data_IF_069749801386
#
_entry.id   IF_069749801386
#
_cell.length_a   1.000
_cell.length_b   1.000
_cell.length_c   1.000
_cell.angle_alpha   90.00
_cell.angle_beta   90.00
_cell.angle_gamma   90.00
#
_symmetry.space_group_name_H-M   'P 1'
#
loop_
_entity.id
_entity.type
_entity.pdbx_description
1 polymer ?
#
# COMPACT_ATOMS: atom_id res chain seq x y z
N UNK A 1 6.54 -23.00 -28.94
CA UNK A 1 5.17 -23.14 -28.30
C UNK A 1 5.35 -23.28 -26.90
N UNK A 2 5.93 -23.90 -25.90
CA UNK A 2 6.22 -24.04 -24.77
C UNK A 2 6.60 -22.06 -24.29
N UNK A 3 7.29 -21.78 -24.78
CA UNK A 3 8.21 -20.55 -24.30
C UNK A 3 7.64 -19.50 -23.63
N UNK A 4 6.13 -18.95 -24.72
CA UNK A 4 4.97 -18.10 -24.06
C UNK A 4 4.15 -18.61 -22.86
N UNK A 5 3.92 -19.68 -22.96
CA UNK A 5 3.22 -20.06 -21.92
C UNK A 5 4.38 -19.88 -20.53
N UNK A 6 5.70 -20.35 -20.96
CA UNK A 6 6.59 -20.35 -19.52
C UNK A 6 6.91 -19.25 -18.94
N UNK A 7 6.72 -17.98 -20.40
CA UNK A 7 7.01 -16.80 -19.79
C UNK A 7 5.67 -16.17 -19.29
N UNK A 8 4.83 -16.34 -19.75
CA UNK A 8 3.48 -15.84 -18.96
C UNK A 8 3.92 -16.77 -17.56
N UNK A 9 3.80 -18.39 -17.29
CA UNK A 9 3.64 -18.65 -15.75
C UNK A 9 4.74 -17.64 -15.23
N UNK A 10 5.86 -17.51 -15.48
CA UNK A 10 7.15 -16.70 -14.75
C UNK A 10 6.41 -14.59 -14.43
N UNK A 11 5.54 -14.59 -15.23
CA UNK A 11 5.29 -12.80 -15.03
C UNK A 11 4.35 -13.39 -13.69
N UNK A 12 3.40 -14.64 -13.90
CA UNK A 12 2.32 -14.68 -12.51
C UNK A 12 2.94 -14.49 -11.50
N UNK A 13 4.08 -15.86 -10.97
CA UNK A 13 4.59 -15.91 -10.33
C UNK A 13 5.70 -14.92 -9.65
N UNK A 14 6.18 -14.05 -9.96
CA UNK A 14 6.63 -12.93 -10.97
C UNK A 14 5.85 -11.61 -9.50
N UNK A 15 4.72 -11.39 -10.31
CA UNK A 15 3.58 -11.14 -9.62
C UNK A 15 2.68 -11.57 -8.14
N UNK A 16 2.89 -12.87 -7.62
CA UNK A 16 2.34 -13.64 -6.45
C UNK A 16 3.64 -12.57 -5.33
N UNK A 17 4.97 -13.29 -5.97
CA UNK A 17 6.21 -13.47 -4.95
C UNK A 17 6.34 -11.80 -4.80
N UNK A 18 6.15 -10.83 -5.53
CA UNK A 18 6.68 -9.59 -5.26
C UNK A 18 6.22 -8.79 -4.70
N UNK A 19 6.30 -7.87 -3.71
CA UNK A 19 5.98 -6.62 -2.99
C UNK A 19 5.26 -5.64 -3.72
N UNK A 20 3.88 -5.51 -3.30
CA UNK A 20 3.18 -4.66 -4.09
C UNK A 20 3.94 -2.94 -4.17
N UNK A 21 3.70 -2.22 -5.10
CA UNK A 21 4.19 -1.01 -5.57
C UNK A 21 4.33 -0.17 -4.36
N UNK A 22 3.34 0.12 -3.38
CA UNK A 22 3.43 1.01 -2.24
C UNK A 22 4.61 0.71 -0.89
N UNK A 23 4.22 -1.03 -0.92
CA UNK A 23 4.93 -1.82 0.05
C UNK A 23 6.68 -1.68 -0.36
N UNK A 24 6.92 -2.20 -1.87
CA UNK A 24 8.26 -1.98 -2.32
C UNK A 24 8.99 -1.20 -2.10
N UNK A 25 7.90 0.18 -2.32
CA UNK A 25 8.88 1.17 -2.16
C UNK A 25 9.24 1.81 -0.97
N UNK A 26 8.57 1.24 0.33
CA UNK A 26 8.91 1.62 1.19
C UNK A 26 10.27 0.83 1.77
N UNK A 27 10.35 -0.30 1.29
CA UNK A 27 11.59 -1.55 1.67
C UNK A 27 12.41 -0.47 0.88
N UNK A 28 12.17 -0.31 -0.29
CA UNK A 28 13.48 0.16 -0.87
C UNK A 28 14.14 1.39 -0.27
N UNK A 29 13.11 1.74 -0.06
CA UNK A 29 13.93 3.23 0.93
C UNK A 29 14.37 2.80 2.33
N UNK A 30 14.08 2.10 3.00
CA UNK A 30 14.67 1.45 4.42
C UNK A 30 15.50 0.53 3.83
N UNK A 31 15.84 -0.05 2.78
CA UNK A 31 17.19 -0.68 2.41
C UNK A 31 18.03 0.26 2.01
N UNK A 32 18.19 2.07 1.24
CA UNK A 32 18.78 2.43 0.81
C UNK A 32 19.24 3.07 2.34
N UNK A 33 18.38 2.79 3.36
CA UNK A 33 19.21 3.68 4.40
C UNK A 33 19.92 2.47 5.44
N UNK A 34 20.27 1.40 4.86
CA UNK A 34 20.39 0.50 5.74
C UNK A 34 20.07 -0.29 6.86
N UNK A 35 18.47 -0.39 6.76
CA UNK A 35 17.84 -0.88 7.26
C UNK A 35 17.28 -1.75 7.12
N UNK A 36 17.15 -3.18 7.65
CA UNK A 36 17.72 -4.68 7.57
C UNK A 36 15.71 -4.69 7.45
N UNK A 37 15.36 -5.78 6.28
CA UNK A 37 14.14 -5.81 6.14
C UNK A 37 14.04 -7.90 6.13
N UNK A 38 12.81 -8.41 6.64
CA UNK A 38 12.43 -9.61 6.57
C UNK A 38 11.34 -9.99 6.21
N UNK A 39 10.73 -10.41 5.00
CA UNK A 39 9.02 -11.00 4.54
C UNK A 39 8.36 -11.78 5.55
N UNK A 40 7.08 -11.64 6.55
CA UNK A 40 6.64 -12.32 7.32
C UNK A 40 5.40 -13.26 6.95
N UNK A 41 4.88 -12.87 5.42
CA UNK A 41 3.98 -13.87 4.95
C UNK A 41 4.50 -13.70 3.28
N UNK A 42 3.61 -14.30 2.79
CA UNK A 42 3.21 -14.57 1.15
C UNK A 42 3.07 -13.34 0.86
N UNK A 43 2.17 -12.15 1.38
CA UNK A 43 1.65 -11.11 1.02
C UNK A 43 2.32 -9.93 1.50
N UNK A 44 1.58 -8.58 2.09
CA UNK A 44 2.79 -7.72 1.98
C UNK A 44 3.13 -7.46 3.44
N UNK A 45 3.06 -8.27 4.15
CA UNK A 45 3.57 -7.97 5.85
C UNK A 45 5.01 -7.93 5.65
N UNK A 46 5.36 -6.99 6.08
CA UNK A 46 7.23 -7.04 6.27
C UNK A 46 7.58 -6.48 7.52
N UNK A 47 8.77 -6.57 8.41
CA UNK A 47 9.19 -6.03 9.53
C UNK A 47 10.56 -5.55 8.69
N UNK A 48 10.72 -4.62 9.19
CA UNK A 48 11.43 -3.22 8.91
C UNK A 48 12.53 -3.69 10.12
N UNK A 49 13.86 -3.40 10.27
CA UNK A 49 14.69 -3.53 11.56
C UNK A 49 14.78 -4.90 12.07
N UNK A 50 15.03 -4.94 13.10
CA UNK A 50 15.47 -6.83 13.55
C UNK A 50 15.50 -6.56 15.07
N UNK A 51 15.11 -7.56 15.67
CA UNK A 51 14.80 -8.04 17.29
C UNK A 51 14.14 -6.59 18.00
N UNK A 52 14.37 -5.97 19.03
CA UNK A 52 13.61 -5.28 19.63
C UNK A 52 13.19 -4.30 18.91
N UNK A 53 14.13 -3.67 17.79
CA UNK A 53 14.11 -2.59 17.16
C UNK A 53 13.50 -2.65 15.40
N UNK A 54 12.86 -3.85 15.68
CA UNK A 54 12.00 -3.60 14.67
C UNK A 54 10.63 -2.79 14.57
N UNK A 55 10.17 -2.83 13.44
CA UNK A 55 8.43 -2.13 12.73
C UNK A 55 8.10 -2.79 11.80
N UNK A 56 6.85 -3.10 12.10
CA UNK A 56 6.07 -4.00 10.62
C UNK A 56 5.04 -2.86 9.67
N UNK A 57 5.05 -3.28 8.68
CA UNK A 57 4.38 -2.61 7.54
C UNK A 57 3.39 -3.51 7.04
N UNK A 58 2.46 -3.55 6.76
CA UNK A 58 1.28 -4.16 5.36
C UNK A 58 0.53 -3.12 4.79
N UNK A 59 1.16 -3.34 3.45
CA UNK A 59 0.50 -2.25 2.34
C UNK A 59 1.07 -0.77 2.69
N UNK A 60 0.74 0.06 3.32
CA UNK A 60 0.75 1.27 3.33
C UNK A 60 0.26 1.38 5.34
N UNK A 61 -0.28 0.46 5.85
CA UNK A 61 -0.30 0.37 7.23
C UNK A 61 1.06 0.60 8.08
N UNK A 62 1.34 0.66 9.15
CA UNK A 62 2.51 0.58 9.95
C UNK A 62 2.52 -0.25 11.41
N UNK A 63 3.18 -0.49 12.40
CA UNK A 63 2.61 -1.05 13.30
C UNK A 63 2.91 0.28 14.12
N UNK A 64 2.59 1.63 14.29
CA UNK A 64 2.22 2.90 14.55
C UNK A 64 0.74 3.31 14.02
N UNK A 65 -0.12 3.05 13.12
CA UNK A 65 -0.95 3.56 12.72
C UNK A 65 -2.29 2.91 13.77
N UNK A 66 -2.83 4.67 14.31
CA UNK A 66 -4.28 3.63 14.79
C UNK A 66 -5.26 2.79 14.49
N UNK A 67 -5.27 1.32 15.25
CA UNK A 67 -6.40 1.08 14.93
C UNK A 67 -7.92 1.47 14.85
N UNK A 68 -8.18 2.40 15.97
CA UNK A 68 -9.42 3.64 15.76
C UNK A 68 -9.52 4.56 14.87
N UNK A 69 -8.62 4.57 14.74
CA UNK A 69 -8.26 5.68 13.04
C UNK A 69 -8.38 5.06 11.84
N UNK A 70 -8.05 3.65 11.55
CA UNK A 70 -8.84 2.88 10.55
C UNK A 70 -10.17 2.44 10.70
N UNK A 71 -10.39 2.35 11.85
CA UNK A 71 -12.05 1.55 12.08
C UNK A 71 -13.21 2.94 11.53
N UNK A 72 -12.74 3.95 12.20
CA UNK A 72 -12.83 5.60 11.71
C UNK A 72 -13.60 5.58 9.83
N UNK A 73 -12.32 5.22 9.75
CA UNK A 73 -11.33 5.84 8.17
C UNK A 73 -12.34 4.40 7.21
N UNK A 74 -12.74 3.33 8.08
CA UNK A 74 -13.62 2.13 7.36
C UNK A 74 -15.07 2.70 7.38
N UNK A 75 -15.70 3.34 8.23
CA UNK A 75 -17.28 3.84 8.64
C UNK A 75 -17.20 5.54 8.06
N UNK A 76 -18.28 5.16 6.99
CA UNK A 76 -18.36 6.67 6.27
C UNK A 76 -18.84 7.61 6.52
N UNK A 77 -20.10 6.96 7.56
CA UNK A 77 -20.87 8.30 8.59
C UNK A 77 -20.18 8.42 9.72
N UNK A 78 -19.23 7.69 10.71
CA UNK A 78 -18.13 8.08 11.60
C UNK A 78 -17.34 9.27 11.25
N UNK A 79 -16.40 8.91 10.18
CA UNK A 79 -15.76 9.91 9.50
C UNK A 79 -16.53 11.12 9.02
N UNK A 80 -17.49 11.00 8.07
CA UNK A 80 -18.09 12.45 7.96
C UNK A 80 -18.65 12.88 9.13
N UNK A 81 -19.35 12.91 10.22
CA UNK A 81 -19.65 13.15 11.22
C UNK A 81 -18.35 13.37 12.08
N UNK A 82 -17.12 13.27 11.94
CA UNK A 82 -16.02 13.42 12.82
C UNK A 82 -15.27 15.00 11.70
N UNK A 83 -15.77 15.18 10.68
CA UNK A 83 -14.82 15.68 9.57
C UNK A 83 -15.96 16.91 9.77
N UNK A 84 -17.72 17.18 9.24
CA UNK A 84 -18.48 17.80 9.79
C UNK A 84 -18.08 18.67 11.91
N UNK A 85 -18.10 17.87 12.10
CA UNK A 85 -18.10 18.38 13.91
C UNK A 85 -16.49 19.78 14.03
N UNK A 86 -15.89 18.91 12.81
CA UNK A 86 -14.72 19.82 12.47
C UNK A 86 -14.41 20.95 11.55
N UNK A 87 -16.29 21.53 11.05
CA UNK A 87 -16.21 22.76 10.13
C UNK A 87 -14.88 22.22 9.00
N UNK A 88 -15.34 20.72 8.40
CA UNK A 88 -14.59 20.40 7.22
C UNK A 88 -15.64 20.48 5.69
N UNK A 89 -15.40 20.92 5.10
CA UNK A 89 -16.25 20.83 3.49
C UNK A 89 -16.16 19.32 3.12
N UNK A 90 -17.49 18.89 3.68
CA UNK A 90 -18.07 17.56 3.25
C UNK A 90 -19.04 17.52 2.27
N UNK A 91 -19.66 16.65 1.71
CA UNK A 91 -20.87 16.71 1.05
C UNK A 91 -22.10 16.69 2.07
N UNK A 92 -23.08 17.66 1.67
CA UNK A 92 -24.05 17.81 2.41
C UNK A 92 -24.81 16.69 2.54
N UNK A 93 -25.31 15.88 3.55
CA UNK A 93 -26.09 14.52 3.06
C UNK A 93 -26.91 13.55 4.11
N UNK A 94 -28.11 13.06 3.99
CA UNK A 94 -28.23 12.59 4.89
C UNK A 94 -28.39 10.97 5.21
N UNK A 95 -28.52 10.34 6.20
CA UNK A 95 -28.85 9.00 6.06
C UNK A 95 -29.83 8.29 6.22
N UNK A 96 -30.47 7.50 5.16
CA UNK A 96 -32.01 6.78 5.53
C UNK A 96 -31.79 5.30 5.37
N UNK A 97 -32.86 5.07 6.03
CA UNK A 97 -33.16 3.33 5.73
C UNK A 97 -34.61 3.30 5.26
N UNK A 98 -35.57 4.04 4.69
CA UNK A 98 -36.73 3.92 4.46
C UNK A 98 -36.92 4.79 3.22
N UNK A 99 -37.31 4.04 2.10
CA UNK A 99 -38.24 5.26 1.11
C UNK A 99 -38.91 6.09 1.21
N UNK A 100 -39.59 6.23 2.45
CA UNK A 100 -40.54 6.90 2.81
C UNK A 100 -39.90 8.74 3.47
N UNK A 101 -38.34 8.12 3.91
CA UNK A 101 -37.25 9.39 4.23
C UNK A 101 -36.79 9.92 2.82
N UNK A 102 -37.14 9.31 1.87
CA UNK A 102 -36.39 10.02 0.59
C UNK A 102 -36.85 11.22 0.37
N UNK A 103 -37.90 11.55 0.03
CA UNK A 103 -38.34 12.58 -0.04
C UNK A 103 -37.92 13.76 1.14
N UNK A 104 -38.06 13.56 2.11
CA UNK A 104 -37.48 14.22 2.89
C UNK A 104 -36.13 15.33 3.06
N UNK A 105 -35.30 14.10 2.99
CA UNK A 105 -33.50 14.22 2.73
C UNK A 105 -33.56 14.45 1.19
N UNK A 106 -34.12 14.49 0.12
CA UNK A 106 -33.89 14.81 -1.20
C UNK A 106 -33.89 16.35 -1.17
N UNK A 107 -35.05 16.95 -0.37
CA UNK A 107 -35.60 18.39 0.13
C UNK A 107 -34.15 18.95 0.99
N UNK A 108 -33.77 17.91 2.00
CA UNK A 108 -32.77 18.86 2.67
C UNK A 108 -31.19 19.15 1.74
N UNK A 109 -31.21 17.74 1.41
CA UNK A 109 -29.71 18.16 0.41
C UNK A 109 -29.92 18.85 -0.45
N UNK A 110 -31.04 18.78 -1.36
CA UNK A 110 -30.71 19.61 -2.69
C UNK A 110 -30.34 19.23 -3.92
N UNK A 111 -30.58 19.06 -5.35
CA UNK A 111 -30.59 18.90 -6.34
C UNK A 111 -29.49 19.26 -7.11
N UNK A 112 -28.27 18.73 -7.69
CA UNK A 112 -28.26 17.69 -8.03
C UNK A 112 -27.87 16.58 -7.02
N UNK A 113 -27.97 15.16 -6.59
CA UNK A 113 -27.87 14.19 -6.06
C UNK A 113 -26.91 13.30 -6.06
N UNK A 114 -25.97 12.63 -5.10
CA UNK A 114 -25.52 10.73 -5.13
C UNK A 114 -26.44 10.41 -4.21
N UNK A 115 -27.20 9.04 -4.74
CA UNK A 115 -27.48 8.01 -3.44
C UNK A 115 -26.55 6.79 -3.66
N UNK A 116 -26.34 6.50 -2.56
CA UNK A 116 -25.20 5.66 -2.41
C UNK A 116 -25.45 3.99 -0.89
N UNK A 117 -25.01 3.19 -0.93
CA UNK A 117 -25.23 2.43 0.12
C UNK A 117 -24.00 2.83 0.89
N UNK A 118 -24.39 2.48 2.51
CA UNK A 118 -23.04 3.25 3.51
C UNK A 118 -22.01 2.02 3.42
N UNK A 119 -22.32 0.62 2.95
CA UNK A 119 -21.38 -0.39 2.88
C UNK A 119 -21.04 -1.05 1.20
N UNK A 120 -21.76 0.58 0.68
CA UNK A 120 -20.79 -0.41 -0.85
C UNK A 120 -19.57 0.43 -1.02
N UNK A 121 -18.85 -0.96 -2.04
CA UNK A 121 -17.37 -0.47 -2.28
C UNK A 121 -17.55 -0.55 -3.86
N UNK A 122 -16.22 -0.12 -4.60
CA UNK A 122 -16.34 -0.36 -5.46
C UNK A 122 -17.29 0.45 -6.50
N UNK A 123 -18.05 1.88 -6.28
CA UNK A 123 -18.84 2.12 -6.72
C UNK A 123 -20.08 1.16 -6.58
N UNK A 124 -20.30 0.17 -6.36
CA UNK A 124 -21.82 -0.60 -6.45
C UNK A 124 -22.87 0.02 -5.75
N UNK A 125 -23.80 0.20 -6.71
CA UNK A 125 -25.19 0.64 -5.84
C UNK A 125 -25.16 2.09 -6.10
N UNK A 126 -24.25 2.85 -6.40
CA UNK A 126 -24.04 4.09 -6.53
C UNK A 126 -24.40 4.87 -8.20
N UNK A 127 -25.32 5.76 -7.54
CA UNK A 127 -26.32 6.50 -8.52
C UNK A 127 -25.68 7.99 -8.48
N UNK A 128 -25.11 9.16 -9.20
CA UNK A 128 -24.62 9.70 -9.30
C UNK A 128 -25.37 11.18 -10.11
N UNK A 129 -25.47 12.44 -10.07
CA UNK A 129 -26.13 13.58 -10.80
C UNK A 129 -28.02 13.37 -11.14
N UNK A 130 -27.97 12.89 -9.28
CA UNK A 130 -29.66 13.18 -9.56
C UNK A 130 -30.36 13.97 -9.71
N UNK A 131 -31.12 14.47 -10.41
CA UNK A 131 -32.07 15.74 -10.92
C UNK A 131 -33.35 15.96 -10.61
N UNK A 132 -33.99 14.65 -10.24
CA UNK A 132 -35.43 14.73 -9.69
C UNK A 132 -35.63 13.69 -8.88
N UNK A 133 -36.77 13.59 -8.32
CA UNK A 133 -37.47 12.69 -7.02
C UNK A 133 -37.69 11.27 -7.92
N UNK A 134 -37.97 11.43 -8.77
CA UNK A 134 -38.32 10.31 -9.93
C UNK A 134 -37.27 9.03 -10.06
N UNK A 135 -36.09 10.28 -10.42
CA UNK A 135 -34.77 9.66 -10.63
C UNK A 135 -34.21 8.99 -9.61
N UNK A 136 -34.59 10.04 -8.17
CA UNK A 136 -34.06 9.47 -6.95
C UNK A 136 -34.43 8.01 -5.89
N UNK A 137 -35.85 7.44 -6.67
CA UNK A 137 -36.71 6.54 -6.32
C UNK A 137 -35.75 5.86 -6.82
N UNK A 138 -36.03 6.32 -8.31
CA UNK A 138 -34.96 4.49 -9.15
C UNK A 138 -33.52 4.15 -8.07
N UNK A 139 -32.65 5.25 -7.84
CA UNK A 139 -31.29 5.19 -7.50
C UNK A 139 -31.55 4.82 -5.95
N UNK A 140 -32.78 5.06 -5.39
CA UNK A 140 -32.66 4.74 -3.86
C UNK A 140 -33.08 3.13 -4.11
N UNK A 141 -33.88 2.49 -5.04
CA UNK A 141 -34.23 1.05 -5.41
C UNK A 141 -33.35 0.29 -5.23
N UNK A 142 -32.01 1.02 -6.40
CA UNK A 142 -30.80 0.58 -6.74
C UNK A 142 -30.02 0.00 -5.71
N UNK A 143 -29.61 1.28 -4.95
CA UNK A 143 -29.06 1.42 -3.90
C UNK A 143 -28.68 0.18 -2.88
N UNK A 144 -30.42 -0.02 -2.38
CA UNK A 144 -31.06 -0.53 -1.67
C UNK A 144 -30.82 -2.11 -2.05
N UNK A 145 -30.52 -2.48 -3.08
CA UNK A 145 -30.27 -3.74 -3.71
C UNK A 145 -28.89 -4.34 -3.66
N UNK A 146 -28.30 -3.57 -3.85
CA UNK A 146 -26.71 -3.03 -3.79
C UNK A 146 -25.97 -3.45 -1.64
N UNK A 147 -27.18 -2.88 -0.97
CA UNK A 147 -27.06 -2.76 0.40
C UNK A 147 -27.16 -3.86 1.18
N UNK A 148 -25.91 -3.70 2.39
CA UNK A 148 -25.71 -5.21 3.29
C UNK A 148 -26.95 -5.09 4.67
N UNK A 149 -26.55 -3.65 5.04
CA UNK A 149 -27.27 -2.93 5.74
C UNK A 149 -29.05 -2.25 5.31
N UNK A 150 -28.98 -2.21 4.29
CA UNK A 150 -30.11 -1.64 3.84
C UNK A 150 -30.23 -0.09 4.38
N UNK A 151 -28.55 0.33 4.71
CA UNK A 151 -28.66 2.00 4.91
C UNK A 151 -28.00 2.91 3.62
N UNK A 152 -28.71 3.52 3.54
CA UNK A 152 -28.34 4.61 2.22
C UNK A 152 -27.98 6.11 2.82
N UNK A 153 -27.21 6.21 2.43
CA UNK A 153 -26.90 7.81 1.85
C UNK A 153 -27.27 8.88 0.63
N UNK A 154 -28.11 9.93 1.10
CA UNK A 154 -28.57 10.70 -0.16
C UNK A 154 -27.30 11.81 0.03
N UNK A 155 -26.54 12.35 -0.63
CA UNK A 155 -25.44 13.43 -0.48
C UNK A 155 -25.78 14.60 -1.59
N UNK A 156 -25.25 15.84 -1.46
CA UNK A 156 -25.25 16.36 -2.64
C UNK A 156 -24.10 16.21 -3.54
N UNK A 157 -24.26 16.32 -5.23
CA UNK A 157 -23.45 15.77 -5.63
C UNK A 157 -22.56 17.21 -5.95
N UNK A 158 -21.34 17.04 -5.83
CA UNK A 158 -20.02 18.01 -6.46
C UNK A 158 -19.42 17.23 -7.26
N UNK A 159 -19.12 18.50 -8.25
CA UNK A 159 -18.93 18.01 -9.18
C UNK A 159 -17.74 19.05 -9.33
N UNK A 160 -16.29 18.38 -10.36
CA UNK A 160 -15.19 18.88 -10.41
C UNK A 160 -14.33 17.54 -10.69
N UNK A 161 -13.13 17.78 -10.58
CA UNK A 161 -11.99 16.59 -10.85
C UNK A 161 -11.59 15.99 -9.60
N UNK A 162 -11.41 14.70 -9.47
CA UNK A 162 -11.47 13.84 -8.33
C UNK A 162 -9.65 13.80 -8.16
N UNK A 163 -9.13 14.35 -6.95
CA UNK A 163 -7.93 14.34 -6.25
C UNK A 163 -7.75 13.60 -4.84
N UNK A 164 -6.66 13.20 -4.86
CA UNK A 164 -5.77 12.12 -3.78
C UNK A 164 -5.18 13.53 -3.40
N UNK A 165 -5.20 13.69 -2.12
CA UNK A 165 -4.07 14.31 -0.91
C UNK A 165 -3.29 12.91 -0.48
N UNK A 166 -2.09 12.88 0.02
CA UNK A 166 -2.03 11.81 0.55
C UNK A 166 -0.71 12.78 1.96
N UNK A 167 -1.41 12.21 2.84
CA UNK A 167 -0.60 13.00 4.41
C UNK A 167 0.14 12.12 4.76
N UNK A 168 1.53 11.93 5.35
CA UNK A 168 2.52 10.86 6.29
C UNK A 168 2.83 11.80 7.21
N UNK A 169 2.45 11.11 7.96
CA UNK A 169 2.97 12.02 9.80
C UNK A 169 2.54 13.23 9.96
N UNK A 170 1.29 13.42 9.51
CA UNK A 170 0.14 15.03 9.79
C UNK A 170 0.57 16.10 9.05
N UNK A 171 1.67 15.50 7.90
CA UNK A 171 1.95 16.42 6.63
C UNK A 171 1.33 16.04 5.10
N UNK A 172 1.41 17.12 4.28
CA UNK A 172 0.90 16.65 3.20
C UNK A 172 1.95 16.70 2.24
N UNK A 173 2.35 15.10 1.82
CA UNK A 173 3.79 14.93 0.91
C UNK A 173 3.54 14.87 -0.42
N UNK A 174 2.08 14.33 -0.94
CA UNK A 174 1.57 14.28 -2.61
C UNK A 174 0.49 14.86 -2.46
N UNK A 175 -0.02 15.10 -4.01
CA UNK A 175 -1.18 15.40 -4.60
C UNK A 175 -1.48 14.85 -5.85
N UNK A 176 -2.15 14.49 -5.75
CA UNK A 176 -2.67 13.87 -7.54
C UNK A 176 -4.02 13.84 -7.84
N UNK A 177 -3.92 14.85 -9.12
CA UNK A 177 -5.55 14.67 -9.73
C UNK A 177 -6.03 13.01 -10.54
N UNK A 178 -6.74 12.55 -10.52
CA UNK A 178 -7.03 11.49 -10.92
C UNK A 178 -8.19 10.86 -11.99
N UNK A 179 -7.94 10.57 -13.05
CA UNK A 179 -9.07 10.23 -14.06
C UNK A 179 -8.93 8.85 -14.54
N UNK A 180 -10.33 8.45 -14.49
CA UNK A 180 -10.58 7.10 -14.91
C UNK A 180 -10.02 6.85 -16.39
N UNK A 181 -10.02 5.51 -16.52
CA UNK A 181 -9.74 5.06 -17.77
C UNK A 181 -10.58 5.64 -19.23
N UNK A 182 -9.74 6.17 -19.67
CA UNK A 182 -10.56 6.97 -21.40
C UNK A 182 -9.84 6.52 -22.34
N UNK A 183 -10.34 6.67 -23.73
CA UNK A 183 -9.86 7.31 -24.44
C UNK A 183 -10.27 8.77 -25.13
N UNK A 184 -9.80 8.98 -26.65
CA UNK A 184 -9.77 10.60 -27.12
C UNK A 184 -10.07 10.18 -28.31
N UNK A 185 -11.19 10.33 -29.27
CA UNK A 185 -11.55 10.24 -30.62
C UNK A 185 -10.13 11.21 -31.62
N UNK A 186 -9.90 10.59 -32.35
CA UNK A 186 -9.33 11.41 -33.70
C UNK A 186 -10.19 11.07 -34.87
N UNK A 187 -11.49 10.83 -34.96
CA UNK A 187 -12.41 11.05 -36.31
C UNK A 187 -12.12 10.07 -37.17
N UNK A 188 -10.83 9.18 -36.66
CA UNK A 188 -10.55 7.96 -37.76
C UNK A 188 -10.52 6.49 -37.20
N UNK A 189 -9.77 6.53 -35.86
CA UNK A 189 -10.11 5.07 -35.49
C UNK A 189 -11.19 4.56 -34.66
N UNK A 190 -11.30 3.30 -34.44
CA UNK A 190 -12.25 2.82 -33.85
C UNK A 190 -11.88 2.86 -32.26
N UNK A 191 -12.95 2.82 -31.31
CA UNK A 191 -12.94 2.87 -30.12
C UNK A 191 -11.82 1.52 -29.61
N UNK A 192 -11.95 0.34 -30.06
CA UNK A 192 -11.13 -0.66 -29.83
C UNK A 192 -9.51 -0.33 -30.55
N UNK A 193 -9.40 0.05 -31.49
CA UNK A 193 -8.41 1.02 -32.06
C UNK A 193 -7.48 1.91 -31.18
N UNK A 194 -8.56 2.48 -30.74
CA UNK A 194 -7.96 3.89 -29.69
C UNK A 194 -7.17 2.97 -28.37
N UNK A 195 -8.38 1.87 -28.29
CA UNK A 195 -7.25 1.48 -26.40
C UNK A 195 -6.73 0.47 -26.59
N UNK A 196 -6.43 -0.04 -28.29
CA UNK A 196 -4.86 -0.85 -28.41
C UNK A 196 -3.91 0.08 -28.23
N UNK A 197 -4.23 1.30 -28.71
CA UNK A 197 -2.92 2.46 -29.22
C UNK A 197 -2.23 3.03 -27.37
N UNK A 198 -3.50 3.29 -26.56
CA UNK A 198 -3.55 3.62 -25.24
C UNK A 198 -2.89 2.50 -24.42
N UNK A 199 -2.87 1.13 -24.85
CA UNK A 199 -2.28 -0.10 -24.35
C UNK A 199 -1.08 -0.11 -25.17
N UNK A 200 -0.78 0.35 -26.41
CA UNK A 200 0.51 0.36 -26.53
C UNK A 200 1.92 1.19 -25.65
N UNK A 201 1.18 2.00 -25.44
CA UNK A 201 2.42 2.54 -24.14
C UNK A 201 3.00 1.51 -23.14
N UNK A 202 4.59 1.79 -23.26
CA UNK A 202 5.42 1.24 -22.87
C UNK A 202 5.31 0.78 -21.49
N UNK A 203 4.67 1.90 -20.73
CA UNK A 203 4.72 1.70 -19.06
C UNK A 203 3.53 1.19 -18.92
N UNK A 204 2.81 1.02 -19.90
CA UNK A 204 1.37 0.44 -19.40
C UNK A 204 1.43 -1.71 -19.53
N UNK A 205 1.07 -2.19 -18.24
CA UNK A 205 1.18 -3.69 -18.27
C UNK A 205 0.41 -4.07 -17.28
N UNK A 206 0.55 -5.62 -17.60
CA UNK A 206 -1.05 -6.48 -16.64
C UNK A 206 -0.59 -6.31 -15.06
N UNK A 207 -1.99 -6.17 -14.73
CA UNK A 207 -1.79 -5.81 -13.35
C UNK A 207 -0.68 -4.50 -12.98
N UNK A 208 0.32 -4.78 -11.97
CA UNK A 208 1.02 -4.45 -10.94
C UNK A 208 2.47 -4.20 -12.29
N UNK A 209 2.44 -4.93 -12.87
CA UNK A 209 4.04 -5.03 -13.65
C UNK A 209 4.46 -3.76 -14.16
N UNK A 210 3.97 -2.68 -14.58
CA UNK A 210 4.72 -1.61 -15.37
C UNK A 210 4.15 -0.72 -14.30
N UNK A 211 3.72 0.88 -14.38
CA UNK A 211 3.67 1.78 -14.38
C UNK A 211 2.38 2.08 -14.29
N UNK A 212 1.85 1.70 -15.58
CA UNK A 212 0.36 2.13 -16.02
C UNK A 212 -0.12 0.30 -15.63
N UNK A 213 -1.54 0.33 -15.63
CA UNK A 213 -1.99 -0.98 -16.03
C UNK A 213 -2.68 -0.83 -17.78
N UNK A 214 -3.13 -1.77 -18.28
CA UNK A 214 -3.08 -2.13 -19.00
C UNK A 214 -5.21 -1.84 -19.16
N UNK A 215 -5.63 -0.78 -20.17
CA UNK A 215 -7.14 -1.11 -20.11
C UNK A 215 -7.72 -2.28 -20.78
N UNK A 216 -8.51 -2.69 -19.57
CA UNK A 216 -9.36 -4.07 -20.01
C UNK A 216 -10.78 -3.64 -20.61
N UNK A 217 -11.06 -4.53 -21.83
CA UNK A 217 -12.14 -4.41 -22.23
C UNK A 217 -13.32 -5.34 -21.63
N UNK A 218 -13.80 -5.46 -20.46
CA UNK A 218 -14.83 -6.84 -19.74
C UNK A 218 -16.41 -5.95 -20.23
N UNK A 219 -17.29 -6.84 -19.59
CA UNK A 219 -18.75 -6.44 -20.01
C UNK A 219 -19.11 -5.42 -18.99
N UNK A 220 -18.78 -4.97 -18.08
CA UNK A 220 -18.69 -3.32 -17.70
C UNK A 220 -18.35 -2.29 -18.25
N UNK A 221 -17.22 -2.34 -18.90
CA UNK A 221 -16.77 -1.58 -19.98
C UNK A 221 -17.80 -1.01 -21.11
N UNK A 222 -17.87 -2.30 -21.44
CA UNK A 222 -19.09 -2.66 -22.72
C UNK A 222 -20.16 -1.95 -22.78
N UNK A 223 -20.56 -1.98 -21.65
CA UNK A 223 -21.85 -1.41 -21.30
C UNK A 223 -22.00 -0.10 -20.90
N UNK A 224 -20.67 0.65 -20.37
CA UNK A 224 -20.52 2.08 -21.08
C UNK A 224 -20.38 2.83 -21.77
N UNK A 225 -19.36 2.02 -22.65
CA UNK A 225 -19.63 2.36 -24.37
C UNK A 225 -20.85 2.61 -24.70
N UNK A 226 -21.79 1.42 -24.68
CA UNK A 226 -23.18 1.41 -25.02
C UNK A 226 -23.51 2.25 -24.21
N UNK A 227 -24.07 3.04 -23.16
CA UNK A 227 -24.72 3.84 -22.55
C UNK A 227 -24.27 5.30 -23.26
N UNK A 228 -22.78 5.18 -23.64
CA UNK A 228 -22.46 6.41 -24.45
C UNK A 228 -23.51 6.59 -25.66
N UNK A 229 -23.79 5.30 -26.28
CA UNK A 229 -24.31 5.31 -27.81
C UNK A 229 -23.61 4.81 -28.70
N UNK A 230 -22.32 4.18 -28.35
CA UNK A 230 -21.29 3.79 -29.01
C UNK A 230 -21.17 2.12 -28.58
N UNK A 231 -20.60 1.33 -29.71
CA UNK A 231 -19.91 0.12 -29.55
C UNK A 231 -18.34 0.00 -30.00
N UNK A 232 -17.38 -0.80 -29.43
CA UNK A 232 -15.90 -0.90 -29.80
C UNK A 232 -15.56 -0.68 -31.19
N UNK A 233 -16.84 -0.86 -32.12
CA UNK A 233 -16.15 -0.41 -33.75
C UNK A 233 -16.60 1.14 -34.09
N UNK A 234 -17.04 1.83 -32.99
CA UNK A 234 -17.94 2.76 -33.35
C UNK A 234 -16.51 3.88 -33.48
N UNK A 235 -16.26 4.76 -34.55
CA UNK A 235 -15.61 6.12 -34.47
C UNK A 235 -15.72 6.77 -34.03
N UNK A 236 -15.16 7.33 -32.83
CA UNK A 236 -15.09 8.70 -31.77
C UNK A 236 -15.07 9.88 -32.41
N UNK A 237 -15.63 10.87 -33.05
CA UNK A 237 -14.93 12.48 -33.43
C UNK A 237 -14.08 12.61 -32.57
N UNK A 238 -13.10 13.54 -33.35
CA UNK A 238 -12.37 14.60 -32.77
C UNK A 238 -12.25 14.95 -31.69
N UNK A 239 -11.30 14.88 -30.85
CA UNK A 239 -11.28 15.62 -29.60
C UNK A 239 -12.61 14.76 -28.47
N UNK A 240 -13.84 14.22 -29.05
CA UNK A 240 -14.56 13.67 -28.05
C UNK A 240 -13.72 12.45 -27.46
N UNK A 241 -14.04 12.93 -25.76
CA UNK A 241 -13.57 11.77 -24.43
C UNK A 241 -14.74 11.00 -23.90
N UNK A 242 -14.18 9.56 -24.35
CA UNK A 242 -15.04 8.56 -23.75
C UNK A 242 -14.39 8.12 -22.43
N UNK A 243 -15.35 7.95 -21.46
CA UNK A 243 -14.67 7.39 -20.11
C UNK A 243 -15.42 6.07 -20.38
N UNK A 244 -14.22 4.54 -19.79
CA UNK A 244 -14.21 3.57 -19.96
C UNK A 244 -14.42 2.64 -18.62
N UNK A 245 -14.11 3.74 -17.99
CA UNK A 245 -14.26 2.80 -16.34
C UNK A 245 -14.85 4.14 -15.31
N UNK A 246 -15.91 3.41 -14.68
CA UNK A 246 -16.36 4.31 -13.58
C UNK A 246 -15.63 5.05 -12.38
N UNK A 247 -14.45 4.54 -12.16
CA UNK A 247 -13.60 4.86 -11.42
C UNK A 247 -12.05 5.04 -11.78
N UNK A 248 -11.23 6.46 -10.52
CA UNK A 248 -10.12 6.80 -11.18
C UNK A 248 -9.24 5.86 -10.88
N UNK A 249 -9.32 5.07 -10.96
CA UNK A 249 -8.04 3.79 -10.30
C UNK A 249 -6.96 3.52 -11.43
N UNK A 250 -5.61 3.68 -10.67
CA UNK A 250 -4.38 3.35 -11.60
C UNK A 250 -4.79 1.51 -12.09
N UNK A 251 -5.02 1.08 -11.21
CA UNK A 251 -5.47 -0.90 -11.49
C UNK A 251 -6.57 -1.09 -12.53
N UNK A 252 -7.19 -0.12 -12.91
CA UNK A 252 -8.03 -0.17 -13.80
C UNK A 252 -7.92 0.50 -15.30
N UNK A 253 -6.56 0.81 -15.21
CA UNK A 253 -6.07 1.86 -16.27
C UNK A 253 -6.10 3.34 -16.63
N UNK A 254 -6.77 3.47 -15.33
CA UNK A 254 -6.53 4.84 -15.02
C UNK A 254 -5.71 5.66 -14.83
N UNK A 255 -5.10 7.40 -15.00
CA UNK A 255 -4.34 8.08 -15.03
C UNK A 255 -4.14 8.91 -14.32
N UNK A 256 -2.60 9.51 -13.48
CA UNK A 256 -2.64 10.40 -12.53
C UNK A 256 -1.59 11.66 -12.85
N UNK A 257 -2.02 12.86 -12.34
CA UNK A 257 -0.88 13.50 -12.28
C UNK A 257 -0.66 14.24 -11.26
N UNK A 258 1.04 14.47 -11.19
CA UNK A 258 0.99 15.14 -10.44
C UNK A 258 0.71 16.47 -10.05
N UNK A 259 -0.14 17.56 -8.87
CA UNK A 259 -0.52 18.51 -8.27
C UNK A 259 0.32 19.08 -7.05
N UNK A 260 0.79 18.43 -6.27
CA UNK A 260 1.50 18.51 -5.28
C UNK A 260 1.86 19.97 -4.94
N UNK A 261 2.46 20.68 -5.66
CA UNK A 261 3.06 22.08 -5.67
C UNK A 261 2.08 23.79 -6.23
N UNK A 262 0.97 22.64 -6.63
CA UNK A 262 0.42 24.09 -6.68
C UNK A 262 -1.12 23.75 -5.89
N UNK A 263 -1.23 22.88 -5.22
CA UNK A 263 -2.63 22.51 -3.86
C UNK A 263 -2.50 24.00 -2.83
N UNK A 264 -3.73 24.46 -2.83
CA UNK A 264 -3.73 25.81 -2.44
C UNK A 264 -3.36 25.85 -0.68
N UNK A 265 -3.02 26.70 0.37
CA UNK A 265 -2.54 26.51 1.77
C UNK A 265 -3.20 26.26 2.41
N UNK A 266 -5.03 26.49 2.03
CA UNK A 266 -6.14 26.58 2.74
C UNK A 266 -6.19 24.63 2.83
N UNK A 267 -6.24 24.51 1.57
CA UNK A 267 -6.35 22.77 1.18
C UNK A 267 -5.43 21.79 2.03
N UNK A 268 -4.05 22.16 1.87
CA UNK A 268 -3.07 21.68 2.50
C UNK A 268 -3.56 21.86 4.16
N UNK A 269 -3.75 22.71 4.67
CA UNK A 269 -3.49 22.78 6.33
C UNK A 269 -4.99 21.88 6.67
N UNK A 270 -6.33 21.85 5.87
CA UNK A 270 -7.52 21.10 6.34
C UNK A 270 -6.60 19.25 6.15
N UNK A 271 -6.20 18.70 5.07
CA UNK A 271 -5.53 17.93 4.62
C UNK A 271 -5.06 17.26 6.12
N UNK A 272 -3.79 17.99 6.31
CA UNK A 272 -2.92 18.05 7.55
C UNK A 272 -4.12 17.87 9.13
N UNK A 273 -4.50 18.72 8.81
CA UNK A 273 -5.83 18.43 10.10
C UNK A 273 -6.82 17.40 10.08
N UNK A 274 -7.40 17.06 8.96
CA UNK A 274 -8.04 15.90 8.92
C UNK A 274 -7.26 14.58 9.01
N UNK A 275 -5.89 14.63 8.94
CA UNK A 275 -4.71 13.44 9.42
C UNK A 275 -5.21 13.40 11.12
N UNK A 276 -5.18 14.70 11.91
CA UNK A 276 -4.95 14.61 13.56
C UNK A 276 -6.39 14.11 14.01
N UNK A 277 -7.48 14.40 13.23
CA UNK A 277 -8.74 14.79 13.61
C UNK A 277 -9.67 12.69 13.69
N UNK A 278 -8.92 12.20 12.19
CA UNK A 278 -9.11 10.83 12.03
C UNK A 278 -8.26 9.96 13.12
N UNK A 279 -6.73 10.39 13.24
CA UNK A 279 -6.07 9.69 14.33
C UNK A 279 -5.04 8.49 12.86
N UNK A 280 -4.48 9.25 12.02
CA UNK A 280 -4.10 8.24 10.66
C UNK A 280 -2.71 8.83 10.70
N UNK A 281 -1.67 8.00 11.03
CA UNK A 281 -0.40 8.61 10.67
C UNK A 281 0.04 8.22 8.71
N UNK A 282 -0.60 7.73 8.22
CA UNK A 282 -1.10 7.84 6.41
C UNK A 282 -2.13 7.63 6.14
N UNK A 283 -2.69 8.17 6.03
CA UNK A 283 -3.68 8.50 5.11
C UNK A 283 -4.36 9.19 4.05
N UNK A 284 -5.10 8.83 2.88
CA UNK A 284 -5.21 9.40 1.92
C UNK A 284 -6.58 9.92 1.28
N UNK A 285 -6.63 11.31 1.22
CA UNK A 285 -8.35 12.06 1.75
C UNK A 285 -8.56 12.07 0.08
N UNK A 286 -9.66 12.09 -0.23
CA UNK A 286 -10.37 12.08 -1.81
C UNK A 286 -11.19 13.41 -1.56
N UNK A 287 -10.84 14.29 -2.55
CA UNK A 287 -11.42 15.41 -2.80
C UNK A 287 -12.10 16.08 -4.13
N UNK A 288 -13.06 16.05 -4.38
CA UNK A 288 -13.81 16.63 -5.58
C UNK A 288 -13.75 18.39 -6.14
N UNK A 289 -13.29 18.97 -6.83
CA UNK A 289 -13.15 20.46 -6.54
C UNK A 289 -12.47 20.54 -8.10
N UNK A 290 -13.36 21.90 -8.85
CA UNK A 290 -12.95 22.55 -9.94
C UNK A 290 -11.93 22.93 -10.16
N UNK A 291 -11.13 23.48 -8.72
CA UNK A 291 -9.44 23.92 -8.96
C UNK A 291 -9.57 23.52 -7.64
N UNK A 292 -7.93 23.21 -7.49
CA UNK A 292 -7.46 22.50 -5.97
C UNK A 292 -6.56 24.03 -5.74
N UNK A 293 -6.11 24.77 -6.69
CA UNK A 293 -5.38 26.19 -6.65
C UNK A 293 -6.14 27.14 -5.56
N UNK A 294 -8.00 26.81 -5.16
CA UNK A 294 -8.81 27.75 -4.58
C UNK A 294 -9.03 27.18 -3.13
N UNK A 295 -9.17 27.54 -2.35
CA UNK A 295 -9.99 27.11 -1.14
C UNK A 295 -10.58 26.15 -1.58
N UNK A 296 -11.28 24.68 -0.73
CA UNK A 296 -12.29 23.81 -1.33
C UNK A 296 -14.15 24.87 -1.16
N UNK A 297 -13.89 25.95 -0.12
CA UNK A 297 -15.33 26.94 0.33
C UNK A 297 -15.56 27.78 -0.68
N UNK A 298 -14.78 27.66 -2.08
CA UNK A 298 -14.86 28.87 -2.31
C UNK A 298 -14.72 28.21 -4.12
N UNK A 299 -14.82 26.88 -4.35
CA UNK A 299 -14.96 26.27 -5.47
C UNK A 299 -16.02 25.57 -5.45
N UNK A 300 -17.05 25.56 -4.04
CA UNK A 300 -18.25 24.70 -3.55
C UNK A 300 -17.32 23.09 -3.77
N UNK A 301 -16.27 22.44 -3.50
CA UNK A 301 -15.51 21.68 -3.53
C UNK A 301 -15.86 20.55 -1.69
N UNK A 302 -15.72 19.12 -1.70
CA UNK A 302 -15.64 18.89 -0.61
C UNK A 302 -14.98 17.52 -0.56
N UNK A 303 -14.60 16.96 0.80
CA UNK A 303 -14.10 15.75 1.14
C UNK A 303 -14.46 14.58 0.87
N UNK A 304 -14.59 13.26 0.34
CA UNK A 304 -15.57 12.61 -0.39
C UNK A 304 -15.15 11.24 0.61
N UNK A 305 -13.70 11.17 1.04
CA UNK A 305 -13.48 9.60 1.62
C UNK A 305 -12.05 10.14 2.34
N UNK A 306 -12.00 9.64 3.59
CA UNK A 306 -10.51 9.31 4.20
C UNK A 306 -10.00 7.65 4.02
N UNK A 307 -9.11 7.54 3.53
CA UNK A 307 -8.72 5.98 3.38
C UNK A 307 -7.46 5.79 4.47
N UNK A 308 -7.76 4.72 4.79
CA UNK A 308 -6.43 4.33 5.83
C UNK A 308 -5.94 3.01 4.61
N UNK A 309 -4.47 3.35 4.95
CA UNK A 309 -3.78 2.43 3.50
C UNK A 309 -3.81 2.48 2.50
N UNK A 310 -3.39 4.38 1.94
CA UNK A 310 -3.75 4.59 0.66
C UNK A 310 -2.48 3.72 -0.21
N UNK A 311 -2.71 3.50 -1.32
CA UNK A 311 -1.87 3.16 -2.37
C UNK A 311 -0.82 4.52 -3.18
N UNK A 312 0.09 3.96 -2.56
CA UNK A 312 1.23 5.64 -3.03
C UNK A 312 1.43 5.39 -4.81
N UNK A 313 1.39 4.66 -5.94
CA UNK A 313 1.48 4.18 -7.03
C UNK A 313 1.63 5.34 -7.73
N UNK A 314 0.34 5.89 -7.72
CA UNK A 314 0.20 7.44 -7.87
C UNK A 314 1.17 8.50 -7.76
N UNK A 315 1.73 8.59 -6.91
CA UNK A 315 2.46 9.24 -6.64
C UNK A 315 4.53 9.20 -6.76
N UNK A 316 4.25 8.08 -6.74
CA UNK A 316 5.54 7.22 -7.33
C UNK A 316 5.67 7.51 -8.07
N UNK A 317 4.76 7.27 -9.57
CA UNK A 317 4.98 7.40 -10.87
C UNK A 317 3.95 7.67 -11.47
N UNK A 318 3.39 9.00 -11.86
CA UNK A 318 2.20 10.02 -12.41
C UNK A 318 2.60 9.58 -13.73
N UNK A 319 1.61 9.85 -14.54
CA UNK A 319 1.44 9.46 -15.70
C UNK A 319 2.03 11.15 -16.19
N UNK A 320 1.99 11.85 -15.46
CA UNK A 320 2.58 13.87 -15.56
C UNK A 320 3.11 14.31 -14.52
N UNK A 321 3.63 15.04 -14.62
CA UNK A 321 4.75 15.73 -13.50
C UNK A 321 5.50 14.71 -12.85
N UNK A 322 5.73 14.87 -11.53
CA UNK A 322 6.80 15.15 -11.25
C UNK A 322 6.85 13.83 -10.01
N UNK A 323 7.38 12.15 -10.24
CA UNK A 323 7.16 11.50 -8.92
C UNK A 323 8.14 12.02 -7.98
N UNK A 324 7.10 11.35 -6.78
CA UNK A 324 7.22 11.82 -5.17
C UNK A 324 7.79 10.35 -4.35
N UNK A 325 9.33 10.89 -3.92
CA UNK A 325 9.04 9.66 -2.81
C UNK A 325 8.70 9.90 -1.51
N UNK A 326 7.18 9.59 -1.68
CA UNK A 326 6.80 9.36 -0.60
C UNK A 326 6.86 8.14 0.23
N UNK A 327 8.24 7.55 0.40
CA UNK A 327 8.07 6.16 1.29
C UNK A 327 9.32 6.82 2.39
N UNK A 328 10.20 7.70 1.87
CA UNK A 328 11.00 8.84 2.84
C UNK A 328 10.28 9.12 4.24
N UNK A 329 9.42 9.54 4.07
CA UNK A 329 8.71 10.17 5.31
C UNK A 329 7.65 9.35 6.16
N UNK A 330 7.98 8.22 5.48
CA UNK A 330 7.40 6.84 6.47
C UNK A 330 8.39 6.78 6.97
N UNK A 331 9.41 6.05 6.39
CA UNK A 331 10.92 5.44 6.72
C UNK A 331 11.46 6.79 8.24
N UNK A 332 10.93 7.90 7.83
CA UNK A 332 11.59 8.88 8.74
C UNK A 332 10.97 9.16 10.33
N UNK A 333 9.33 8.52 10.16
CA UNK A 333 8.56 8.33 11.18
C UNK A 333 8.96 7.15 12.02
N UNK A 334 9.30 6.02 11.65
CA UNK A 334 9.86 5.09 11.45
C UNK A 334 11.00 4.60 12.48
N UNK A 335 11.71 5.30 11.48
CA UNK A 335 13.37 4.98 12.17
C UNK A 335 13.99 6.77 12.24
N UNK A 336 13.68 7.46 13.24
CA UNK A 336 14.04 8.66 13.13
C UNK A 336 15.29 8.73 12.92
N UNK A 337 16.21 10.28 12.60
CA UNK A 337 17.48 10.07 11.80
C UNK A 337 18.26 9.59 13.14
N UNK A 338 19.38 8.64 12.76
CA UNK A 338 20.44 7.93 13.10
C UNK A 338 19.85 6.29 13.94
N UNK A 339 18.63 6.56 13.67
CA UNK A 339 18.34 4.67 14.15
C UNK A 339 18.08 4.15 12.84
N UNK A 340 18.71 3.42 12.78
CA UNK A 340 18.27 1.82 11.46
C UNK A 340 18.14 0.47 11.61
N UNK A 341 17.12 0.78 12.96
CA UNK A 341 16.26 -0.56 13.33
C UNK A 341 17.32 -2.19 13.70
N UNK A 342 18.67 -1.82 14.00
CA UNK A 342 19.35 -2.89 14.12
C UNK A 342 19.74 -3.32 15.35
N UNK A 343 19.47 -4.77 15.94
CA UNK A 343 20.94 -4.83 17.01
C UNK A 343 21.50 -5.46 17.30
N UNK A 344 22.52 -5.65 17.93
CA UNK A 344 24.60 -5.79 17.96
C UNK A 344 23.79 -7.53 17.40
N UNK A 345 24.74 -8.07 16.72
CA UNK A 345 24.81 -9.00 15.69
C UNK A 345 26.37 -9.43 16.32
N UNK A 346 26.42 -10.67 16.56
CA UNK A 346 28.05 -11.04 16.74
C UNK A 346 28.08 -12.88 16.17
N UNK A 347 28.42 -12.59 15.21
CA UNK A 347 28.55 -13.95 14.23
C UNK A 347 30.09 -15.00 14.68
N UNK A 348 29.58 -15.89 14.90
CA UNK A 348 30.36 -17.09 15.07
C UNK A 348 30.41 -18.14 13.83
N UNK A 349 31.52 -18.59 13.32
CA UNK A 349 31.53 -19.57 12.94
C UNK A 349 33.43 -20.26 12.97
N UNK A 350 33.78 -21.35 12.70
CA UNK A 350 34.69 -22.10 12.45
C UNK A 350 34.62 -23.61 12.33
N UNK A 351 35.54 -24.34 12.43
CA UNK A 351 35.70 -25.80 12.40
C UNK A 351 35.38 -26.11 13.95
N UNK A 352 36.28 -25.97 14.98
CA UNK A 352 35.49 -26.02 16.18
C UNK A 352 35.17 -25.30 17.84
N UNK A 353 34.64 -25.40 18.17
CA UNK A 353 34.79 -24.06 19.57
C UNK A 353 33.20 -23.08 19.28
N UNK A 354 32.33 -23.17 17.90
CA UNK A 354 31.61 -22.70 17.92
C UNK A 354 30.14 -22.17 18.79
N UNK A 355 29.68 -23.66 18.78
CA UNK A 355 28.91 -23.57 20.25
C UNK A 355 29.16 -23.07 21.35
N UNK A 356 30.57 -23.21 21.90
CA UNK A 356 30.70 -22.68 23.77
C UNK A 356 31.26 -21.44 23.34
N UNK A 357 32.04 -20.73 22.03
CA UNK A 357 32.25 -19.52 22.16
C UNK A 357 30.65 -18.80 22.24
N UNK A 358 29.59 -19.11 21.16
CA UNK A 358 28.30 -18.62 21.33
C UNK A 358 27.99 -18.90 22.76
N UNK A 359 27.93 -20.19 23.30
CA UNK A 359 26.98 -19.89 24.63
C UNK A 359 27.84 -18.49 25.75
N UNK A 360 29.09 -18.87 25.56
CA UNK A 360 29.59 -17.62 26.28
C UNK A 360 29.92 -16.70 25.84
N UNK A 361 29.55 -16.28 25.17
CA UNK A 361 29.25 -14.35 24.59
C UNK A 361 27.70 -14.33 24.83
N UNK A 362 26.56 -15.28 24.39
CA UNK A 362 25.53 -15.08 25.03
C UNK A 362 25.65 -15.06 26.45
N UNK A 363 26.53 -15.78 27.29
CA UNK A 363 26.34 -15.70 28.49
C UNK A 363 26.79 -14.03 29.40
N UNK A 364 27.41 -13.32 28.73
CA UNK A 364 28.41 -12.47 28.89
C UNK A 364 27.37 -11.32 28.55
N UNK A 365 27.25 -11.32 27.43
CA UNK A 365 26.11 -9.99 26.96
C UNK A 365 24.46 -10.16 28.28
N UNK A 366 24.06 -11.17 28.22
CA UNK A 366 23.34 -10.98 28.95
C UNK A 366 23.24 -10.75 30.84
N UNK A 367 25.13 -11.19 30.83
CA UNK A 367 25.42 -10.62 31.96
C UNK A 367 25.12 -9.43 32.45
N UNK A 368 25.40 -8.32 31.34
CA UNK A 368 25.50 -6.82 31.10
C UNK A 368 24.04 -6.31 30.57
N UNK A 369 23.19 -7.11 31.03
CA UNK A 369 21.70 -6.56 31.21
C UNK A 369 20.92 -6.52 29.22
N UNK A 370 21.63 -7.51 28.76
CA UNK A 370 20.68 -7.78 27.46
C UNK A 370 19.75 -8.76 27.18
N UNK A 371 19.07 -8.54 26.33
CA UNK A 371 17.89 -9.87 25.85
C UNK A 371 18.90 -10.12 25.48
N UNK A 372 19.19 -11.68 25.23
CA UNK A 372 19.73 -12.39 23.96
C UNK A 372 19.01 -13.61 23.55
N UNK A 373 19.66 -13.51 22.35
CA UNK A 373 19.03 -14.30 21.15
C UNK A 373 20.11 -15.04 20.96
N UNK A 374 19.93 -16.43 20.77
CA UNK A 374 21.08 -16.99 19.69
C UNK A 374 20.86 -18.22 19.24
N UNK A 375 21.59 -18.89 18.58
CA UNK A 375 21.56 -20.21 17.55
C UNK A 375 23.09 -20.94 17.57
N UNK A 376 22.30 -22.17 17.94
CA UNK A 376 23.45 -23.14 18.29
C UNK A 376 23.54 -24.81 17.50
N UNK A 377 24.48 -25.87 17.30
CA UNK A 377 24.26 -26.72 17.04
C UNK A 377 23.08 -27.29 17.45
N UNK A 378 23.16 -27.32 18.61
CA UNK A 378 21.48 -27.92 19.66
C UNK A 378 19.89 -27.35 20.10
N UNK A 379 19.85 -26.13 18.81
CA UNK A 379 18.95 -25.46 19.54
C UNK A 379 19.16 -23.69 18.66
N UNK A 380 17.86 -23.33 19.23
CA UNK A 380 17.78 -21.28 19.35
C UNK A 380 17.24 -21.18 20.67
N UNK A 381 17.94 -20.38 20.99
CA UNK A 381 17.35 -20.16 22.42
C UNK A 381 17.20 -18.43 22.68
N UNK A 382 16.19 -17.97 23.40
CA UNK A 382 15.45 -16.72 23.57
C UNK A 382 15.91 -16.48 25.25
N UNK A 383 17.36 -15.74 25.43
CA UNK A 383 17.02 -15.27 27.16
C UNK A 383 16.97 -16.81 28.05
N UNK A 384 18.18 -17.46 27.44
CA UNK A 384 18.85 -19.21 28.15
C UNK A 384 16.66 -20.12 27.82
N UNK A 385 16.29 -19.65 27.55
CA UNK A 385 15.10 -20.61 26.78
C UNK A 385 14.84 -21.26 25.76
N UNK A 386 15.34 -22.75 25.51
CA UNK A 386 15.28 -23.53 24.71
C UNK A 386 14.06 -23.30 23.88
N UNK A 387 13.75 -22.69 22.75
CA UNK A 387 12.68 -22.60 22.00
C UNK A 387 12.24 -24.03 20.43
N UNK A 388 13.78 -24.20 20.30
CA UNK A 388 13.87 -25.28 19.35
C UNK A 388 14.88 -25.85 19.34
N UNK A 389 14.89 -26.95 19.01
CA UNK A 389 16.06 -28.16 19.25
C UNK A 389 16.49 -28.84 18.00
N UNK A 390 17.75 -29.08 17.50
CA UNK A 390 18.34 -29.38 16.68
C UNK A 390 19.58 -28.62 15.73
N UNK A 391 19.98 -28.71 14.75
CA UNK A 391 21.09 -27.87 13.52
C UNK A 391 20.40 -26.67 13.82
N UNK A 392 20.69 -25.60 14.73
CA UNK A 392 20.54 -24.11 13.65
C UNK A 392 21.07 -23.28 13.60
N UNK A 393 22.39 -23.82 13.03
CA UNK A 393 23.29 -22.92 12.52
C UNK A 393 23.03 -22.87 11.49
N UNK A 394 22.19 -22.40 10.53
CA UNK A 394 21.47 -22.10 9.45
C UNK A 394 21.15 -20.98 9.03
N UNK A 395 20.50 -19.95 8.06
CA UNK A 395 19.75 -18.68 7.91
C UNK A 395 18.63 -18.45 8.47
N UNK A 396 17.88 -20.00 8.86
CA UNK A 396 16.25 -19.68 8.94
C UNK A 396 16.62 -19.45 10.57
N UNK A 397 17.29 -20.12 11.23
CA UNK A 397 17.21 -19.78 12.53
C UNK A 397 18.23 -18.94 12.98
N UNK A 398 18.78 -18.26 11.92
CA UNK A 398 19.18 -16.23 12.48
C UNK A 398 18.24 -15.88 12.35
N UNK A 399 17.00 -15.91 11.58
CA UNK A 399 15.98 -14.78 10.93
C UNK A 399 15.07 -15.15 12.31
N UNK A 400 14.92 -16.38 12.77
CA UNK A 400 13.89 -17.06 13.95
C UNK A 400 13.97 -15.83 15.01
N UNK A 401 15.70 -15.84 15.62
CA UNK A 401 16.37 -14.97 16.76
C UNK A 401 15.98 -13.62 16.19
N UNK A 402 16.14 -12.81 14.86
CA UNK A 402 15.97 -11.49 14.28
C UNK A 402 14.47 -11.36 14.81
N UNK A 403 13.60 -12.34 14.13
CA UNK A 403 12.04 -11.71 14.05
C UNK A 403 11.22 -11.74 15.67
N UNK A 404 12.08 -12.01 16.32
CA UNK A 404 11.78 -11.93 18.26
C UNK A 404 11.87 -10.73 18.51
N UNK A 405 10.76 -9.75 18.58
CA UNK A 405 10.54 -8.52 19.06
C UNK A 405 11.53 -8.09 20.92
N UNK A 406 11.49 -9.46 21.41
CA UNK A 406 12.34 -9.38 22.87
C UNK A 406 13.80 -9.16 22.58
N UNK A 407 14.38 -9.67 21.37
CA UNK A 407 15.55 -9.67 21.69
C UNK A 407 16.05 -8.57 21.07
N UNK A 408 17.20 -8.18 22.11
CA UNK A 408 18.34 -6.83 21.38
C UNK A 408 19.57 -7.20 21.85
N UNK A 409 20.05 -8.17 21.66
CA UNK A 409 21.43 -8.43 21.10
C UNK A 409 21.44 -10.25 21.06
N UNK A 410 22.30 -10.54 19.21
CA UNK A 410 22.03 -11.27 18.99
C UNK A 410 23.81 -12.02 18.69
N UNK A 411 23.38 -13.75 18.72
CA UNK A 411 24.85 -14.32 19.00
C UNK A 411 24.55 -15.37 18.25
N UNK A 412 24.92 -15.26 17.11
CA UNK A 412 24.12 -16.19 15.87
C UNK A 412 25.79 -17.43 15.71
N UNK A 413 25.26 -18.52 15.62
CA UNK A 413 26.26 -19.63 15.55
C UNK A 413 26.10 -19.76 13.80
N UNK A 414 26.83 -19.79 13.03
CA UNK A 414 26.84 -20.20 11.47
C UNK A 414 28.17 -21.04 11.25
N UNK A 415 27.13 -22.46 10.50
CA UNK A 415 27.83 -23.46 9.89
C UNK A 415 28.32 -23.53 8.53
N UNK A 416 29.60 -23.66 8.05
CA UNK A 416 29.44 -23.85 6.85
C UNK A 416 28.91 -24.41 5.83
N UNK A 417 28.23 -24.81 5.73
CA UNK A 417 27.41 -25.80 5.72
C UNK A 417 25.80 -25.04 5.19
N UNK A 418 25.72 -24.38 6.28
CA UNK A 418 24.38 -23.10 6.18
C UNK A 418 25.11 -22.37 5.18
N UNK A 419 26.17 -21.70 5.49
CA UNK A 419 26.39 -20.42 4.68
C UNK A 419 26.79 -20.91 2.87
N UNK A 420 27.07 -21.79 2.44
CA UNK A 420 27.30 -22.48 1.25
C UNK A 420 25.60 -22.66 0.40
N UNK A 421 24.61 -23.04 1.27
CA UNK A 421 23.62 -23.55 0.99
C UNK A 421 22.54 -22.06 0.63
N UNK A 422 22.44 -21.28 1.91
CA UNK A 422 21.46 -20.35 1.60
C UNK A 422 21.93 -19.50 2.39
N UNK A 423 23.11 -18.95 2.76
CA UNK A 423 23.92 -17.75 3.46
C UNK A 423 23.55 -17.55 5.03
N UNK A 424 23.88 -16.39 5.22
CA UNK A 424 23.38 -15.90 6.60
C UNK A 424 22.14 -15.96 7.28
N UNK A 425 21.43 -15.59 6.97
CA UNK A 425 19.91 -14.81 7.18
C UNK A 425 20.06 -13.24 7.48
N UNK A 426 21.32 -12.65 7.91
CA UNK A 426 21.32 -11.22 7.99
C UNK A 426 22.67 -10.63 7.14
N UNK A 427 22.54 -9.59 6.76
CA UNK A 427 22.99 -9.07 5.64
C UNK A 427 24.67 -8.00 6.76
N UNK A 428 24.51 -8.23 8.18
CA UNK A 428 25.82 -7.58 8.19
C UNK A 428 25.65 -8.13 9.70
N UNK A 429 27.20 -7.93 10.90
CA UNK A 429 27.06 -8.48 11.68
C UNK A 429 28.52 -6.96 12.16
N UNK A 430 28.29 -7.11 13.88
CA UNK A 430 28.99 -6.20 14.13
C UNK A 430 30.38 -6.50 14.39
N UNK A 431 30.38 -7.91 14.82
CA UNK A 431 31.43 -9.23 15.43
C UNK A 431 31.33 -9.80 14.64
N UNK A 432 32.18 -10.57 13.98
CA UNK A 432 32.65 -12.10 13.02
C UNK A 432 34.08 -12.12 14.11
N UNK A 433 33.54 -13.72 14.12
CA UNK A 433 35.02 -14.97 14.78
C UNK A 433 34.66 -16.10 14.26
N UNK A 434 35.83 -16.27 13.53
CA UNK A 434 36.54 -17.12 12.91
C UNK A 434 37.44 -18.15 14.43
N UNK A 435 36.84 -19.24 14.86
CA UNK A 435 37.42 -20.03 15.75
C UNK A 435 38.66 -20.49 15.58
N UNK A 436 38.75 -21.08 14.14
CA UNK A 436 39.41 -21.89 13.73
C UNK A 436 39.41 -22.72 12.49
N UNK A 437 40.24 -22.61 11.61
CA UNK A 437 40.36 -23.75 9.97
C UNK A 437 40.82 -25.06 10.50
N UNK A 438 39.72 -26.32 10.38
CA UNK A 438 41.09 -27.47 10.26
C UNK A 438 40.54 -28.11 9.13
N UNK A 439 40.65 -29.34 8.47
CA UNK A 439 40.62 -29.90 7.85
C UNK A 439 39.09 -30.95 7.97
N UNK A 440 38.45 -30.67 8.21
CA UNK A 440 37.27 -31.28 8.51
C UNK A 440 36.29 -31.16 7.78
N UNK A 441 35.25 -31.98 7.28
CA UNK A 441 33.94 -31.86 6.39
C UNK A 441 34.43 -31.18 5.10
N UNK A 442 35.34 -32.09 4.22
CA UNK A 442 35.92 -31.97 3.48
C UNK A 442 35.21 -32.93 2.29
N UNK A 443 34.55 -31.61 1.06
CA UNK A 443 33.84 -32.37 0.21
C UNK A 443 32.99 -31.71 0.03
N UNK A 444 32.07 -31.09 0.72
CA UNK A 444 30.54 -30.64 0.97
C UNK A 444 30.76 -29.65 -0.20
N UNK A 445 30.09 -29.26 -0.79
CA UNK A 445 29.38 -28.17 -1.80
C UNK A 445 30.81 -28.08 -2.84
N UNK A 446 31.66 -29.01 -2.92
CA UNK A 446 32.76 -28.60 -4.19
C UNK A 446 34.61 -28.05 -3.32
N UNK A 447 34.11 -27.97 -1.63
CA UNK A 447 35.32 -27.61 -1.17
C UNK A 447 35.76 -28.56 -0.73
N UNK A 448 37.33 -29.29 -1.26
CA UNK A 448 37.99 -30.00 -0.84
C UNK A 448 39.47 -30.04 -0.33
N UNK A 449 39.84 -28.62 0.04
CA UNK A 449 41.22 -28.32 0.59
C UNK A 449 40.67 -27.52 1.65
N UNK A 450 41.37 -26.98 2.08
CA UNK A 450 41.47 -25.79 3.30
C UNK A 450 41.81 -24.86 2.68
N UNK A 451 42.56 -24.73 1.94
CA UNK A 451 42.65 -23.23 0.90
C UNK A 451 41.65 -22.56 0.42
N UNK A 452 40.88 -23.71 -0.16
CA UNK A 452 39.47 -23.74 -0.82
C UNK A 452 38.41 -22.89 0.35
#
# INVERSE_FOLDING_TARGET
YALEKDIQKMREIREDERLGPSTGSIVEEAVSRGIPWIRLNKYSLVQLGYGANQKRIQATVTSETSSIGVEIACDKEDTKYLLEQAEVEVPRGDIIRKERSLEEACNYVGFPLVIKPVDGNHGRGITVDINSLKEALVAFAHAKESSRSGVIIVEKFITGDDYRLLVINNQLVAAAIRTPAHVVGNGKSTIQELIDEVNSDPRRGYGHEKVLTQITTNELTKTLIKDAGYTLDSVLPEDERLILKDTANLSTGGTAEDVTDIVHPANVSMAERISKIIDLDICGIDIMTSDITKPLSDTGGAVLEVNAGPGFRMHLAPTTGLPRNVAAPVIDKLFPKGKNGRIPIIAITGTNGKTTTTRLLAHIAKMNGHRVGYTTSDGVYIQNRLLMTGDCTGPSSAEFVLKDPTVNFAVLESARGGLLRAGLGFEKCDVAIVTNVAADHLGLKGIHTIEQ
#
